data_IF_568933849438
#
_entry.id   IF_568933849438
#
_cell.length_a   1.000
_cell.length_b   1.000
_cell.length_c   1.000
_cell.angle_alpha   90.00
_cell.angle_beta   90.00
_cell.angle_gamma   90.00
#
_symmetry.space_group_name_H-M   'P 1'
#
loop_
_entity.id
_entity.type
_entity.pdbx_description
1 polymer ?
#
# COMPACT_ATOMS: atom_id res chain seq x y z
N UNK A 1 -5.77 -8.44 4.77
CA UNK A 1 -6.49 -7.36 3.87
C UNK A 1 -6.75 -6.17 4.37
N UNK A 2 -6.33 -5.19 4.10
CA UNK A 2 -6.54 -3.62 4.42
C UNK A 2 -7.74 -2.97 3.51
N UNK A 3 -7.98 -3.33 2.17
CA UNK A 3 -8.45 -2.96 1.26
C UNK A 3 -8.78 -3.47 0.13
N UNK A 4 -10.14 -3.61 -0.48
CA UNK A 4 -10.01 -4.63 -1.58
C UNK A 4 -11.37 -3.76 -2.41
N UNK A 5 -11.30 -2.98 -3.30
CA UNK A 5 -12.30 -2.44 -4.30
C UNK A 5 -12.04 -2.62 -5.45
N UNK A 6 -12.61 -3.35 -6.95
CA UNK A 6 -12.81 -3.50 -7.94
C UNK A 6 -11.58 -3.85 -8.67
N UNK A 7 -10.67 -3.01 -8.97
CA UNK A 7 -9.57 -3.84 -9.50
C UNK A 7 -7.73 -3.32 -8.61
N UNK A 8 -8.38 -3.20 -7.29
CA UNK A 8 -7.02 -2.27 -6.54
C UNK A 8 -7.37 -3.71 -5.16
N UNK A 9 -6.36 -4.05 -4.58
CA UNK A 9 -5.85 -4.98 -3.19
C UNK A 9 -5.13 -4.49 -2.63
N UNK A 10 -5.09 -3.84 -1.55
CA UNK A 10 -3.98 -4.15 -0.86
C UNK A 10 -3.95 -4.74 0.34
N UNK A 11 -2.87 -4.96 0.89
CA UNK A 11 -2.63 -5.93 1.99
C UNK A 11 -1.19 -5.61 3.08
N UNK A 12 -1.46 -5.45 4.03
CA UNK A 12 0.33 -5.74 5.24
C UNK A 12 0.19 -7.30 5.48
N UNK A 13 1.52 -7.23 5.59
CA UNK A 13 2.47 -8.92 6.60
C UNK A 13 2.95 -7.94 7.25
N UNK A 14 3.05 -8.52 8.52
CA UNK A 14 3.69 -8.16 9.82
C UNK A 14 4.58 -9.36 10.02
N UNK A 15 5.87 -8.90 10.68
CA UNK A 15 6.76 -10.26 10.90
C UNK A 15 7.42 -9.59 12.58
N UNK A 16 7.46 -9.55 13.35
CA UNK A 16 7.72 -9.30 14.65
C UNK A 16 7.31 -7.63 14.42
N UNK A 17 8.48 -6.34 14.43
CA UNK A 17 7.88 -5.51 14.54
C UNK A 17 8.14 -4.44 12.62
N UNK A 18 8.03 -5.11 11.99
CA UNK A 18 8.63 -4.81 10.59
C UNK A 18 7.10 -5.10 9.36
N UNK A 19 6.59 -4.16 9.21
CA UNK A 19 5.67 -4.41 8.18
C UNK A 19 5.81 -4.09 6.56
N UNK A 20 5.27 -5.16 5.86
CA UNK A 20 5.37 -4.47 4.38
C UNK A 20 3.77 -4.45 3.75
N UNK A 21 3.44 -3.59 2.92
CA UNK A 21 2.21 -3.24 2.49
C UNK A 21 2.55 -3.52 1.11
N UNK A 22 1.23 -4.19 0.89
CA UNK A 22 2.03 -4.42 -0.81
C UNK A 22 0.51 -4.06 -1.17
N UNK A 23 0.21 -3.10 -2.36
CA UNK A 23 -0.74 -2.56 -3.57
C UNK A 23 -0.90 -3.32 -4.60
N UNK A 24 -1.54 -3.77 -5.34
CA UNK A 24 -2.19 -4.26 -6.22
C UNK A 24 -3.33 -3.64 -7.66
N UNK A 25 -2.75 -2.90 -8.22
CA UNK A 25 -3.95 -2.24 -9.40
C UNK A 25 -4.25 -2.89 -10.78
N UNK A 26 -5.31 -3.57 -11.11
CA UNK A 26 -5.00 -4.03 -11.96
C UNK A 26 -5.94 -3.63 -13.54
N UNK A 27 -6.23 -2.41 -12.81
CA UNK A 27 -7.03 -1.07 -13.56
C UNK A 27 -6.32 0.14 -13.86
N UNK A 28 -6.93 1.12 -14.25
CA UNK A 28 -6.66 2.56 -14.76
C UNK A 28 -5.81 3.14 -13.75
N UNK A 29 -4.73 4.13 -13.65
CA UNK A 29 -4.11 4.91 -12.67
C UNK A 29 -5.00 5.38 -11.80
N UNK A 30 -4.74 5.67 -10.73
CA UNK A 30 -5.81 5.74 -9.67
C UNK A 30 -5.50 6.05 -8.40
N UNK A 31 -6.49 6.54 -7.31
CA UNK A 31 -6.03 7.10 -5.65
C UNK A 31 -6.81 6.22 -4.73
N UNK A 32 -6.22 5.65 -3.50
CA UNK A 32 -7.12 4.72 -2.60
C UNK A 32 -6.95 5.31 -1.21
N UNK A 33 -7.99 5.96 -1.07
CA UNK A 33 -7.95 6.13 0.53
C UNK A 33 -7.98 5.00 1.50
N UNK A 34 -6.61 4.89 2.43
CA UNK A 34 -6.80 3.73 3.07
C UNK A 34 -7.30 4.03 4.52
N UNK A 35 -8.37 4.03 4.97
CA UNK A 35 -8.25 4.16 6.07
C UNK A 35 -7.40 3.84 7.79
N UNK A 36 -7.38 4.49 9.08
CA UNK A 36 -6.58 4.61 9.53
C UNK A 36 -6.67 3.31 10.07
N UNK A 37 -5.24 2.00 10.08
CA UNK A 37 -5.34 1.48 11.07
C UNK A 37 -3.80 1.01 11.42
N UNK A 38 -3.94 0.02 12.62
CA UNK A 38 -2.79 -0.27 14.08
C UNK A 38 -1.78 -0.73 12.74
N UNK A 39 -2.11 -1.26 12.13
CA UNK A 39 -0.78 -2.05 10.65
C UNK A 39 -0.37 -1.25 9.59
N UNK A 40 -0.55 -0.17 9.78
CA UNK A 40 -0.26 1.03 9.10
C UNK A 40 0.45 1.75 10.01
N UNK A 41 0.78 2.16 11.44
CA UNK A 41 1.25 2.47 11.79
C UNK A 41 2.99 2.77 12.41
N UNK A 42 3.69 3.06 11.42
CA UNK A 42 5.73 3.18 11.42
C UNK A 42 5.74 4.38 11.19
N UNK A 43 6.73 4.70 11.31
CA UNK A 43 7.94 5.68 11.33
C UNK A 43 7.84 6.42 9.88
N UNK A 44 7.90 5.72 8.85
CA UNK A 44 7.49 5.85 7.34
C UNK A 44 7.57 4.94 6.53
N UNK A 45 7.29 5.01 5.29
CA UNK A 45 7.45 3.62 4.55
C UNK A 45 8.40 4.06 3.63
N UNK A 46 9.17 3.22 3.02
CA UNK A 46 10.07 2.74 1.84
C UNK A 46 9.96 2.55 0.62
N UNK A 47 9.47 2.44 -0.46
CA UNK A 47 8.95 1.94 -1.69
C UNK A 47 10.30 1.47 -1.69
N UNK A 48 10.31 -0.18 -1.98
CA UNK A 48 10.92 -0.98 -2.23
C UNK A 48 10.94 -1.63 -4.02
N UNK A 49 9.69 -1.82 -4.11
CA UNK A 49 9.31 -2.33 -5.44
C UNK A 49 7.90 -1.10 -6.42
N UNK A 50 8.19 -0.78 -7.37
CA UNK A 50 6.85 -0.41 -7.77
C UNK A 50 7.45 1.03 -8.46
N UNK A 51 5.90 1.83 -8.76
CA UNK A 51 6.03 2.96 -8.88
C UNK A 51 4.78 4.01 -8.40
N UNK A 52 4.23 3.37 -7.37
CA UNK A 52 2.92 4.14 -6.37
C UNK A 52 3.75 5.18 -5.52
N UNK A 53 3.39 5.69 -4.36
CA UNK A 53 3.37 6.47 -3.54
C UNK A 53 2.39 6.46 -2.29
N UNK A 54 3.08 6.31 -1.27
CA UNK A 54 2.03 6.19 -0.30
C UNK A 54 2.50 7.05 0.54
N UNK A 55 1.72 8.20 0.95
CA UNK A 55 1.35 9.49 2.03
C UNK A 55 0.01 9.68 2.33
N UNK A 56 0.40 9.84 4.13
CA UNK A 56 -1.05 10.51 4.50
C UNK A 56 -2.33 9.74 4.42
N UNK A 57 -2.04 8.30 4.22
CA UNK A 57 -3.21 7.45 4.15
C UNK A 57 -3.59 7.21 2.80
N UNK A 58 -3.16 7.91 1.96
CA UNK A 58 -3.39 7.97 0.47
C UNK A 58 -2.72 7.44 -0.17
N UNK A 59 -2.71 6.21 -1.15
CA UNK A 59 -2.27 5.26 -2.11
C UNK A 59 -2.55 5.80 -3.82
N UNK A 60 -0.94 6.49 -4.17
CA UNK A 60 -1.22 6.67 -5.84
C UNK A 60 -0.69 5.47 -6.62
N UNK A 61 -1.48 5.00 -7.40
CA UNK A 61 -1.33 3.61 -8.45
C UNK A 61 -1.61 3.74 -9.38
N UNK A 62 0.13 3.31 -10.24
CA UNK A 62 -0.10 3.60 -11.73
C UNK A 62 -1.32 2.53 -12.26
N UNK A 63 -1.70 2.60 -13.53
CA UNK A 63 -2.27 1.61 -14.31
C UNK A 63 -1.75 0.53 -14.61
N UNK A 64 -2.24 -0.68 -14.05
CA UNK A 64 -1.55 -2.41 -14.15
C UNK A 64 -0.30 -2.55 -14.15
N UNK A 65 -0.38 -2.52 -12.07
CA UNK A 65 0.94 -1.98 -11.12
C UNK A 65 0.79 -3.13 -10.11
N UNK A 66 2.02 -2.94 -9.44
CA UNK A 66 2.34 -3.62 -7.83
C UNK A 66 3.42 -2.90 -6.99
N UNK A 67 3.09 -2.33 -6.42
CA UNK A 67 3.77 -1.98 -5.26
C UNK A 67 4.24 -2.53 -4.00
N UNK A 68 5.14 -2.16 -3.60
CA UNK A 68 6.12 -2.73 -2.01
C UNK A 68 6.24 -2.02 -1.17
N UNK A 69 6.07 -1.70 -0.14
CA UNK A 69 6.47 -1.14 0.98
C UNK A 69 7.31 -1.60 1.97
N UNK A 70 8.38 -1.34 2.57
CA UNK A 70 8.50 -1.39 4.05
C UNK A 70 8.67 -0.41 4.87
N UNK A 71 7.81 -0.90 6.21
CA UNK A 71 8.00 -0.35 7.20
C UNK A 71 8.69 -0.68 8.57
N UNK A 72 8.81 0.39 9.50
CA UNK A 72 9.25 -0.67 10.91
C UNK A 72 8.56 0.78 11.96
#
# INVERSE_FOLDING_TARGET
>A
MIYAEDNVVVFVRVYKQQRVLVAINRGEACEVVIEDSPLLNVAGWTLLEGAGAFQDGVLTLPAISASVWSGR
#
